data_IF_161122444184
#
_entry.id   IF_161122444184
#
_cell.length_a   1.000
_cell.length_b   1.000
_cell.length_c   1.000
_cell.angle_alpha   90.00
_cell.angle_beta   90.00
_cell.angle_gamma   90.00
#
_symmetry.space_group_name_H-M   'P 1'
#
loop_
_entity.id
_entity.type
_entity.pdbx_description
1 polymer ?
#
# COMPACT_ATOMS: atom_id res chain seq x y z
N UNK A 1 15.47 -9.10 -5.08
CA UNK A 1 14.63 -8.52 -6.22
C UNK A 1 14.21 -7.40 -5.12
N UNK A 2 14.38 -5.93 -5.66
CA UNK A 2 12.99 -5.53 -5.36
C UNK A 2 12.05 -4.93 -5.86
N UNK A 3 11.06 -5.72 -5.34
CA UNK A 3 9.70 -6.05 -5.65
C UNK A 3 8.77 -4.38 -5.03
N UNK A 4 8.43 -3.69 -6.56
CA UNK A 4 7.89 -2.44 -6.12
C UNK A 4 6.73 -2.19 -5.21
N UNK A 5 6.63 -1.49 -4.47
CA UNK A 5 5.76 -1.02 -3.45
C UNK A 5 4.12 -0.96 -4.59
N UNK A 6 3.90 -0.29 -4.96
CA UNK A 6 3.29 -0.08 -6.48
C UNK A 6 2.75 -1.65 -6.79
N UNK A 7 3.55 -2.38 -7.56
CA UNK A 7 3.23 -3.92 -7.53
C UNK A 7 2.58 -4.71 -6.41
N UNK A 8 2.91 -4.76 -4.98
CA UNK A 8 2.68 -5.47 -3.89
C UNK A 8 1.08 -5.02 -3.87
N UNK A 9 0.98 -3.46 -3.86
CA UNK A 9 -0.70 -2.75 -3.82
C UNK A 9 -1.67 -3.46 -4.71
N UNK A 10 -0.87 -3.13 -6.13
CA UNK A 10 -1.83 -4.12 -6.81
C UNK A 10 -1.98 -5.68 -7.27
N UNK A 11 -1.44 -6.60 -6.42
CA UNK A 11 -1.31 -7.90 -5.91
C UNK A 11 -2.46 -8.22 -4.87
N UNK A 12 -2.48 -7.41 -3.98
CA UNK A 12 -3.66 -7.21 -3.23
C UNK A 12 -5.01 -6.59 -3.59
N UNK A 13 -4.66 -5.59 -4.49
CA UNK A 13 -6.00 -5.24 -4.49
C UNK A 13 -6.69 -5.84 -5.80
N UNK A 14 -6.18 -7.01 -6.67
CA UNK A 14 -6.90 -7.40 -7.33
C UNK A 14 -7.40 -9.19 -6.41
N UNK A 15 -6.47 -9.81 -5.24
CA UNK A 15 -6.69 -10.45 -4.43
C UNK A 15 -8.54 -10.11 -3.41
N UNK A 16 -8.43 -8.74 -3.31
CA UNK A 16 -9.56 -8.32 -2.54
C UNK A 16 -10.75 -8.30 -3.66
N UNK A 17 -10.64 -8.29 -4.87
CA UNK A 17 -11.85 -8.15 -5.83
C UNK A 17 -12.13 -9.38 -6.08
N UNK A 18 -11.04 -10.59 -5.98
CA UNK A 18 -11.43 -11.90 -5.81
C UNK A 18 -12.12 -12.71 -4.50
N UNK A 19 -11.79 -11.53 -3.74
CA UNK A 19 -12.65 -12.24 -2.18
C UNK A 19 -11.66 -12.94 -1.07
N UNK A 20 -10.22 -12.77 -1.36
CA UNK A 20 -9.34 -13.17 -0.40
C UNK A 20 -9.30 -12.91 0.72
N UNK A 21 -8.98 -13.52 1.50
CA UNK A 21 -8.61 -12.58 3.07
C UNK A 21 -7.17 -12.03 3.09
N UNK A 22 -6.77 -10.83 3.55
CA UNK A 22 -5.33 -10.24 3.87
C UNK A 22 -4.49 -11.52 4.19
N UNK A 23 -4.50 -12.46 4.98
CA UNK A 23 -3.59 -13.17 5.66
C UNK A 23 -3.34 -14.10 4.69
N UNK A 24 -4.48 -14.71 4.09
CA UNK A 24 -3.92 -15.20 2.60
C UNK A 24 -3.52 -14.98 1.10
N UNK A 25 -3.88 -13.21 1.13
CA UNK A 25 -2.88 -12.74 0.18
C UNK A 25 -1.39 -12.38 0.49
N UNK A 26 -1.46 -11.94 1.84
CA UNK A 26 0.11 -11.71 2.17
C UNK A 26 1.08 -12.80 2.08
N UNK A 27 0.60 -14.45 2.39
CA UNK A 27 0.94 -15.42 2.24
C UNK A 27 1.32 -15.61 1.11
N UNK A 28 0.38 -15.57 0.42
CA UNK A 28 0.67 -15.80 -1.43
C UNK A 28 1.77 -14.52 -2.23
N UNK A 29 1.32 -14.09 -1.70
CA UNK A 29 2.46 -12.18 -2.14
C UNK A 29 4.14 -12.98 -1.68
N UNK A 30 4.10 -13.19 -0.22
CA UNK A 30 5.41 -13.73 -0.02
C UNK A 30 5.83 -15.17 -0.37
N UNK A 31 4.94 -16.03 -0.78
CA UNK A 31 5.68 -17.17 -1.67
C UNK A 31 6.46 -16.67 -3.11
N UNK A 32 5.47 -15.75 -3.44
CA UNK A 32 5.91 -15.64 -4.93
C UNK A 32 7.08 -14.53 -5.26
N UNK A 33 6.76 -13.83 -4.19
CA UNK A 33 7.86 -12.58 -4.66
C UNK A 33 9.24 -12.58 -3.02
N UNK A 34 9.14 -13.30 -2.09
CA UNK A 34 9.61 -13.65 -1.03
C UNK A 34 9.10 -13.16 0.02
N UNK A 35 9.67 -13.74 1.66
CA UNK A 35 9.12 -13.80 2.46
C UNK A 35 8.86 -12.15 3.06
N UNK A 36 9.87 -11.38 2.64
CA UNK A 36 9.77 -10.16 3.08
C UNK A 36 8.54 -8.95 2.21
N UNK A 37 8.13 -9.57 1.18
CA UNK A 37 7.47 -8.94 0.30
C UNK A 37 6.52 -7.66 0.65
N UNK A 38 5.60 -8.39 1.91
CA UNK A 38 4.52 -7.67 2.68
C UNK A 38 3.99 -8.30 3.95
N UNK A 39 4.08 -7.86 4.81
CA UNK A 39 3.25 -7.84 6.35
C UNK A 39 2.08 -8.09 6.31
N UNK A 40 1.10 -9.12 6.61
CA UNK A 40 -0.16 -9.41 7.00
C UNK A 40 -0.76 -7.91 7.71
N UNK A 41 -0.04 -7.21 8.72
CA UNK A 41 -0.61 -5.61 8.82
C UNK A 41 -0.43 -4.97 7.81
N UNK A 42 0.49 -4.80 6.97
CA UNK A 42 0.50 -3.60 5.75
C UNK A 42 -0.88 -4.25 4.83
N UNK A 43 -0.85 -5.83 4.40
CA UNK A 43 -1.79 -6.31 3.56
C UNK A 43 -3.73 -6.05 4.45
N UNK A 44 -3.86 -6.12 5.81
CA UNK A 44 -5.12 -5.50 6.35
C UNK A 44 -5.41 -4.36 6.03
N UNK A 45 -4.49 -3.59 6.27
CA UNK A 45 -4.45 -1.37 5.89
C UNK A 45 -5.06 -1.63 4.58
N UNK A 46 -4.67 -2.02 3.74
CA UNK A 46 -4.72 -2.29 2.01
C UNK A 46 -6.31 -2.58 2.24
N UNK A 47 -6.48 -3.84 2.58
CA UNK A 47 -8.03 -3.81 2.42
C UNK A 47 -9.15 -3.74 2.97
N UNK A 48 -8.57 -2.44 4.22
CA UNK A 48 -9.83 -1.48 4.96
C UNK A 48 -9.72 -0.76 4.05
N UNK A 49 -8.67 -0.32 3.18
CA UNK A 49 -8.56 1.17 2.37
C UNK A 49 -9.59 0.70 1.30
N UNK A 50 -9.50 -0.44 0.74
CA UNK A 50 -10.01 -0.93 -0.54
C UNK A 50 -11.37 -1.17 -0.36
N UNK A 51 -11.92 -1.59 0.72
CA UNK A 51 -13.42 -1.67 1.76
C UNK A 51 -14.46 0.14 1.46
N UNK A 52 -13.11 1.24 1.76
CA UNK A 52 -13.77 2.36 1.76
C UNK A 52 -13.39 3.21 0.12
N UNK A 53 -13.38 2.04 -1.06
CA UNK A 53 -13.51 2.35 -2.28
C UNK A 53 -12.69 3.50 -2.79
N UNK A 54 -11.26 3.30 -1.81
CA UNK A 54 -10.52 4.42 -1.89
C UNK A 54 -9.12 2.82 -2.72
N UNK A 55 -9.42 2.68 -4.27
CA UNK A 55 -8.75 1.74 -5.02
C UNK A 55 -7.53 2.34 -5.14
N UNK A 56 -6.88 3.46 -4.91
CA UNK A 56 -5.81 4.54 -5.63
C UNK A 56 -4.15 3.71 -4.73
N UNK A 57 -3.53 2.75 -5.85
CA UNK A 57 -2.22 1.86 -5.11
C UNK A 57 -1.09 3.19 -4.66
N UNK A 58 -1.15 4.20 -4.72
CA UNK A 58 -0.48 5.09 -4.13
C UNK A 58 -0.88 5.42 -3.26
N UNK A 59 0.45 6.71 -2.68
CA UNK A 59 0.36 6.83 -1.05
C UNK A 59 -0.18 7.75 -1.40
N UNK A 60 -1.32 8.96 -0.49
CA UNK A 60 -1.75 10.19 -0.72
C UNK A 60 -0.43 10.88 -0.26
N UNK A 61 -0.43 11.97 -0.95
CA UNK A 61 0.70 13.09 -0.47
C UNK A 61 0.62 12.97 0.75
N UNK A 62 1.43 13.24 2.19
CA UNK A 62 1.89 13.24 2.76
C UNK A 62 1.64 14.64 2.95
N UNK A 63 1.18 15.48 3.48
CA UNK A 63 0.46 17.07 3.97
C UNK A 63 1.46 17.12 5.21
N UNK A 64 2.72 17.19 5.01
CA UNK A 64 3.90 16.90 6.11
C UNK A 64 3.77 18.71 6.60
N UNK A 65 4.63 18.98 7.49
CA UNK A 65 5.15 20.04 7.79
C UNK A 65 4.99 21.29 7.02
N UNK A 66 3.98 22.41 7.72
CA UNK A 66 4.14 23.69 6.11
C UNK A 66 5.64 23.97 6.14
N UNK A 67 6.20 24.03 4.36
CA UNK A 67 8.23 24.64 4.92
C UNK A 67 7.92 26.41 5.18
N UNK A 68 8.19 26.51 6.86
CA UNK A 68 8.05 27.78 6.57
C UNK A 68 8.33 28.72 4.99
N UNK A 69 8.03 29.33 4.60
CA UNK A 69 8.32 30.38 3.63
C UNK A 69 8.86 31.42 3.94
N UNK A 70 10.06 31.05 3.69
CA UNK A 70 11.26 32.67 4.49
C UNK A 70 10.62 33.72 3.84
N UNK A 71 9.97 34.73 4.64
CA UNK A 71 9.76 36.39 4.48
C UNK A 71 11.19 36.75 4.77
N UNK A 72 11.40 36.63 3.50
CA UNK A 72 12.54 37.51 2.92
C UNK A 72 11.76 38.63 1.41
N UNK A 73 10.84 39.43 1.43
CA UNK A 73 10.67 40.44 0.61
C UNK A 73 11.39 41.76 1.77
N UNK A 74 12.50 41.96 0.89
CA UNK A 74 13.74 43.35 1.40
C UNK A 74 12.80 43.91 0.12
#
# INVERSE_FOLDING_TARGET
MDVSKALVRGCLLYDFKVGLSAAASSCRICQAFGDSAVNERTAKHWFQKFNSEDLSLCDKARTGRPQALDDEAL
#
